data_IF_805484310322
#
_entry.id   IF_805484310322
#
_cell.length_a   1.000
_cell.length_b   1.000
_cell.length_c   1.000
_cell.angle_alpha   90.00
_cell.angle_beta   90.00
_cell.angle_gamma   90.00
#
_symmetry.space_group_name_H-M   'P 1'
#
loop_
_entity.id
_entity.type
_entity.pdbx_description
1 polymer ?
#
# COMPACT_ATOMS: atom_id res chain seq x y z
N UNK A 1 -20.92 19.67 -37.59
CA UNK A 1 -21.57 19.19 -36.46
C UNK A 1 -21.40 17.72 -36.28
N UNK A 2 -21.71 17.11 -37.15
CA UNK A 2 -21.64 15.54 -37.18
C UNK A 2 -20.43 15.06 -36.32
N UNK A 3 -19.32 15.49 -36.17
CA UNK A 3 -18.21 14.70 -35.89
C UNK A 3 -17.95 15.27 -34.51
N UNK A 4 -18.25 16.23 -34.26
CA UNK A 4 -17.86 16.94 -33.23
C UNK A 4 -19.16 16.69 -31.94
N UNK A 5 -20.69 16.34 -32.39
CA UNK A 5 -21.63 15.34 -31.44
C UNK A 5 -21.08 13.76 -30.96
N UNK A 6 -20.48 13.34 -31.90
CA UNK A 6 -19.70 11.49 -31.90
C UNK A 6 -18.72 11.71 -30.92
N UNK A 7 -18.00 13.04 -30.85
CA UNK A 7 -16.53 13.54 -29.93
C UNK A 7 -17.03 14.15 -28.80
N UNK A 8 -18.07 14.58 -28.72
CA UNK A 8 -18.68 15.30 -27.06
C UNK A 8 -19.56 13.56 -26.72
N UNK A 9 -20.48 12.68 -27.69
CA UNK A 9 -20.56 11.72 -27.12
C UNK A 9 -19.74 10.46 -26.27
N UNK A 10 -18.50 10.82 -27.13
CA UNK A 10 -17.40 9.57 -26.95
C UNK A 10 -16.94 10.00 -25.07
N UNK A 11 -16.88 11.07 -25.61
CA UNK A 11 -16.25 11.91 -23.96
C UNK A 11 -17.03 11.80 -22.69
N UNK A 12 -18.74 11.99 -22.80
CA UNK A 12 -19.31 11.18 -21.83
C UNK A 12 -19.43 10.25 -21.51
N UNK A 13 -19.13 9.09 -22.62
CA UNK A 13 -19.42 7.28 -21.87
C UNK A 13 -18.20 7.08 -21.67
N UNK A 14 -16.91 7.74 -21.92
CA UNK A 14 -15.27 7.75 -21.21
C UNK A 14 -15.31 8.29 -19.72
N UNK A 15 -15.88 9.33 -19.31
CA UNK A 15 -16.38 9.78 -17.87
C UNK A 15 -17.20 9.06 -17.18
N UNK A 16 -18.22 8.78 -17.78
CA UNK A 16 -19.14 7.72 -17.01
C UNK A 16 -18.49 6.20 -16.57
N UNK A 17 -17.66 6.09 -17.40
CA UNK A 17 -16.88 4.89 -17.07
C UNK A 17 -15.99 4.80 -16.27
N UNK A 18 -15.47 5.87 -16.74
CA UNK A 18 -14.46 5.93 -15.35
C UNK A 18 -14.52 6.41 -14.20
N UNK A 19 -15.62 6.88 -13.92
CA UNK A 19 -16.60 7.39 -12.94
C UNK A 19 -16.87 5.77 -12.24
N UNK A 20 -17.91 4.95 -12.56
CA UNK A 20 -18.05 3.94 -12.46
C UNK A 20 -17.23 2.60 -12.04
N UNK A 21 -16.14 2.64 -12.70
CA UNK A 21 -14.54 1.87 -12.54
C UNK A 21 -14.27 2.44 -10.96
N UNK A 22 -14.28 3.69 -10.99
CA UNK A 22 -13.66 4.64 -9.39
C UNK A 22 -15.13 4.11 -8.49
N UNK A 23 -15.98 3.90 -8.45
CA UNK A 23 -16.92 4.02 -7.52
C UNK A 23 -16.76 2.02 -7.05
N UNK A 24 -16.43 1.63 -8.08
CA UNK A 24 -16.84 -0.14 -7.67
C UNK A 24 -15.09 -0.53 -6.92
N UNK A 25 -14.25 0.38 -7.23
CA UNK A 25 -12.97 0.01 -6.67
C UNK A 25 -13.19 0.89 -5.44
N UNK A 26 -13.66 1.92 -5.25
CA UNK A 26 -14.10 2.63 -3.56
C UNK A 26 -14.80 1.52 -3.03
N UNK A 27 -15.96 1.04 -3.23
CA UNK A 27 -16.81 0.08 -2.44
C UNK A 27 -16.19 -1.12 -2.57
N UNK A 28 -15.38 -1.75 -3.53
CA UNK A 28 -14.24 -2.76 -3.05
C UNK A 28 -13.43 -2.62 -1.76
N UNK A 29 -12.96 -1.37 -1.87
CA UNK A 29 -11.55 -1.54 -0.93
C UNK A 29 -12.36 -1.01 0.74
N UNK A 30 -13.51 -0.18 0.53
CA UNK A 30 -13.90 -0.57 1.96
C UNK A 30 -14.93 -1.80 2.54
N UNK A 31 -15.47 -2.61 1.04
CA UNK A 31 -15.91 -4.08 1.67
C UNK A 31 -14.42 -5.23 2.21
N UNK A 32 -13.45 -4.91 1.73
CA UNK A 32 -12.02 -5.23 2.26
C UNK A 32 -11.96 -5.17 3.46
N UNK A 33 -11.84 -4.07 3.72
CA UNK A 33 -11.26 -2.86 4.93
C UNK A 33 -12.22 -3.62 5.97
N UNK A 34 -13.70 -3.80 6.27
CA UNK A 34 -14.56 -4.07 6.63
C UNK A 34 -14.52 -5.53 7.42
N UNK A 35 -14.07 -6.52 6.52
CA UNK A 35 -14.56 -8.15 6.40
C UNK A 35 -13.16 -8.81 5.68
N UNK A 36 -12.37 -8.59 4.85
CA UNK A 36 -11.31 -9.36 4.83
C UNK A 36 -11.58 -9.59 3.10
N UNK A 37 -10.37 -9.63 2.13
CA UNK A 37 -10.25 -10.00 0.69
C UNK A 37 -11.32 -11.51 1.03
N UNK A 38 -11.21 -12.54 1.47
CA UNK A 38 -11.35 -13.64 1.25
C UNK A 38 -13.30 -13.74 1.39
N UNK A 39 -13.90 -13.01 2.66
CA UNK A 39 -14.80 -12.55 3.00
C UNK A 39 -16.06 -12.19 2.22
N UNK A 40 -15.11 -11.27 1.27
CA UNK A 40 -16.01 -10.51 0.25
C UNK A 40 -16.99 -11.04 -0.80
N UNK A 41 -17.91 -11.13 -1.49
CA UNK A 41 -18.66 -11.28 -2.27
C UNK A 41 -18.70 -10.31 -3.28
N UNK A 42 -18.65 -10.79 -4.41
CA UNK A 42 -19.01 -9.59 -5.82
C UNK A 42 -20.24 -9.00 -5.60
N UNK A 43 -21.47 -9.82 -4.81
CA UNK A 43 -22.61 -8.86 -4.78
C UNK A 43 -22.32 -7.92 -3.72
N UNK A 44 -21.89 -7.96 -2.72
CA UNK A 44 -21.37 -6.89 -1.66
C UNK A 44 -20.61 -5.69 -2.31
N UNK A 45 -19.98 -6.17 -3.29
CA UNK A 45 -19.24 -4.99 -4.05
C UNK A 45 -20.25 -3.77 -4.83
N UNK A 46 -20.90 -4.82 -5.53
CA UNK A 46 -21.97 -4.16 -6.65
C UNK A 46 -23.14 -3.28 -5.78
N UNK A 47 -23.49 -4.33 -4.60
CA UNK A 47 -24.71 -3.22 -3.63
C UNK A 47 -24.05 -2.28 -2.70
N UNK A 48 -22.51 -2.02 -2.96
CA UNK A 48 -22.44 -1.07 -1.88
C UNK A 48 -21.74 0.41 -3.21
N UNK A 49 -21.53 -0.62 -4.38
CA UNK A 49 -21.19 0.46 -5.52
C UNK A 49 -22.14 1.12 -5.79
N UNK A 50 -23.74 0.75 -5.91
CA UNK A 50 -24.68 0.94 -6.41
C UNK A 50 -25.19 0.36 -8.16
N UNK A 51 -24.76 -0.98 -8.52
CA UNK A 51 -24.61 -0.90 -10.11
C UNK A 51 -24.92 -2.35 -9.67
N UNK A 52 -25.56 -3.14 -10.92
CA UNK A 52 -25.77 -4.17 -11.09
C UNK A 52 -24.80 -5.24 -11.87
N UNK A 53 -24.54 -6.68 -10.85
CA UNK A 53 -23.41 -7.48 -10.94
C UNK A 53 -22.93 -7.95 -12.26
N UNK A 54 -23.45 -7.84 -13.49
CA UNK A 54 -22.85 -7.59 -15.03
C UNK A 54 -22.12 -6.03 -15.29
N UNK A 55 -22.37 -4.96 -14.41
CA UNK A 55 -21.49 -3.40 -14.66
C UNK A 55 -20.02 -4.26 -14.05
N UNK A 56 -20.36 -5.12 -13.49
CA UNK A 56 -18.80 -5.25 -12.15
C UNK A 56 -17.91 -5.71 -13.63
N UNK A 57 -18.44 -6.95 -14.11
CA UNK A 57 -17.95 -7.80 -15.17
C UNK A 57 -17.56 -7.22 -16.42
N UNK A 58 -17.91 -6.02 -16.64
CA UNK A 58 -17.12 -5.04 -17.78
C UNK A 58 -16.37 -4.21 -17.52
N UNK A 59 -15.60 -3.90 -16.19
CA UNK A 59 -14.44 -3.56 -16.01
C UNK A 59 -13.53 -4.26 -14.84
N UNK A 60 -14.05 -5.19 -14.57
CA UNK A 60 -13.28 -6.40 -14.08
C UNK A 60 -13.69 -7.69 -14.30
N UNK A 61 -12.68 -8.76 -14.81
CA UNK A 61 -12.85 -10.20 -15.16
C UNK A 61 -13.25 -11.11 -13.32
N UNK A 62 -12.73 -10.95 -12.49
CA UNK A 62 -13.22 -11.18 -10.87
C UNK A 62 -12.51 -10.24 -9.99
N UNK A 63 -12.67 -10.50 -9.01
CA UNK A 63 -12.19 -9.61 -8.16
C UNK A 63 -10.83 -10.09 -7.22
N UNK A 64 -10.32 -10.72 -7.81
CA UNK A 64 -8.98 -10.85 -7.64
C UNK A 64 -8.21 -9.95 -8.49
N UNK A 65 -8.63 -9.38 -9.57
CA UNK A 65 -8.32 -8.29 -10.42
C UNK A 65 -8.25 -6.87 -9.90
N UNK A 66 -9.69 -6.58 -8.78
CA UNK A 66 -9.60 -5.47 -8.37
C UNK A 66 -8.88 -5.28 -6.87
N UNK A 67 -8.58 -6.32 -6.52
CA UNK A 67 -7.40 -6.65 -5.43
C UNK A 67 -5.91 -6.34 -5.92
N UNK A 68 -5.24 -6.86 -7.03
CA UNK A 68 -4.31 -6.65 -7.83
C UNK A 68 -4.19 -4.80 -7.54
N UNK A 69 -5.03 -4.46 -8.76
CA UNK A 69 -4.98 -3.20 -8.51
C UNK A 69 -5.61 -2.16 -7.69
N UNK A 70 -5.93 -2.71 -6.66
CA UNK A 70 -6.38 -1.81 -5.75
C UNK A 70 -4.04 -1.75 -4.54
N UNK A 71 -4.28 -2.52 -4.49
CA UNK A 71 -2.63 -2.98 -4.33
C UNK A 71 -1.42 -2.62 -4.81
N UNK A 72 -1.74 -2.14 -6.45
CA UNK A 72 -1.11 -1.75 -6.76
C UNK A 72 -1.25 -0.05 -6.66
N UNK A 73 -2.47 0.38 -6.83
CA UNK A 73 -2.78 2.11 -6.49
C UNK A 73 -2.01 2.80 -4.51
N UNK A 74 -2.45 1.28 -4.05
CA UNK A 74 -1.86 1.61 -2.36
C UNK A 74 -0.50 1.74 -2.26
N UNK A 75 0.52 0.58 -3.16
CA UNK A 75 1.72 0.76 -3.40
C UNK A 75 2.24 2.11 -3.27
N UNK A 76 1.81 2.56 -4.67
CA UNK A 76 2.19 3.71 -5.46
C UNK A 76 1.86 5.33 -4.22
N UNK A 77 0.92 5.28 -3.64
CA UNK A 77 0.82 6.10 -2.76
C UNK A 77 1.97 6.05 -1.58
N UNK A 78 1.62 4.69 -1.38
CA UNK A 78 3.00 4.81 -0.30
C UNK A 78 4.71 5.00 -0.65
N UNK A 79 4.78 4.51 -2.37
CA UNK A 79 5.80 4.73 -2.62
C UNK A 79 6.23 6.52 -2.73
N UNK A 80 5.25 7.27 -3.13
CA UNK A 80 5.03 8.78 -3.08
C UNK A 80 5.37 9.23 -1.74
N UNK A 81 5.06 8.80 -0.71
CA UNK A 81 4.96 9.43 0.57
C UNK A 81 7.09 9.13 0.79
N UNK A 82 7.03 7.91 0.70
CA UNK A 82 8.31 7.62 0.89
C UNK A 82 9.19 8.30 0.04
N UNK A 83 8.93 9.05 -0.81
CA UNK A 83 9.87 9.76 -1.77
C UNK A 83 9.62 11.62 -1.73
N UNK A 84 8.26 11.44 -0.98
CA UNK A 84 8.63 12.56 -0.58
C UNK A 84 8.55 13.46 0.99
N UNK A 85 9.50 14.67 0.44
CA UNK A 85 10.41 15.36 1.95
C UNK A 85 10.55 16.61 1.32
N UNK A 86 9.90 16.73 3.19
CA UNK A 86 10.11 18.78 3.54
C UNK A 86 11.23 19.22 3.81
N UNK A 87 12.36 18.30 3.40
CA UNK A 87 13.67 18.33 4.06
C UNK A 87 14.88 17.32 3.71
N UNK A 88 15.16 17.10 2.54
CA UNK A 88 15.86 15.88 2.55
C UNK A 88 17.19 15.74 3.59
N UNK A 89 17.00 13.99 4.25
CA UNK A 89 17.65 13.66 4.75
C UNK A 89 18.92 14.07 5.60
N UNK A 90 19.71 14.02 5.70
CA UNK A 90 20.88 14.54 6.15
C UNK A 90 21.88 13.01 6.63
N UNK A 91 21.36 11.91 6.93
CA UNK A 91 21.75 11.03 7.86
C UNK A 91 21.54 9.80 7.57
N UNK A 92 21.72 8.01 7.71
CA UNK A 92 21.20 7.01 8.00
C UNK A 92 19.68 7.21 8.58
N UNK A 93 20.05 7.63 9.67
CA UNK A 93 19.15 7.67 11.51
C UNK A 93 17.95 9.26 10.51
N UNK A 94 18.19 9.81 10.12
CA UNK A 94 17.22 10.83 9.15
C UNK A 94 16.24 9.89 8.64
N UNK A 95 16.69 9.41 7.48
CA UNK A 95 16.30 8.31 6.49
C UNK A 95 15.69 7.44 6.86
N UNK A 96 15.90 6.67 7.58
CA UNK A 96 14.96 5.80 9.12
C UNK A 96 13.70 5.95 9.12
N UNK A 97 13.90 7.35 10.57
CA UNK A 97 12.84 8.00 10.56
C UNK A 97 12.14 8.59 9.80
N UNK A 98 12.83 9.12 8.55
CA UNK A 98 11.85 9.83 7.05
C UNK A 98 10.99 8.51 6.93
N UNK A 99 11.32 7.33 6.73
CA UNK A 99 10.88 5.85 6.04
C UNK A 99 10.00 5.44 7.13
N UNK A 100 9.84 5.67 8.30
CA UNK A 100 9.10 4.98 9.46
C UNK A 100 8.07 5.83 9.57
N UNK A 101 8.22 7.61 9.24
CA UNK A 101 6.72 8.30 9.33
C UNK A 101 6.48 8.49 8.17
N UNK A 102 6.79 8.55 7.27
CA UNK A 102 6.01 7.89 5.80
C UNK A 102 5.11 6.70 5.70
N UNK A 103 5.39 6.17 6.47
CA UNK A 103 4.80 4.23 7.09
C UNK A 103 3.52 5.15 7.49
N UNK A 104 3.81 5.46 8.84
CA UNK A 104 2.91 5.99 10.13
C UNK A 104 1.76 6.78 9.41
N UNK A 105 2.47 8.07 8.46
CA UNK A 105 1.47 9.07 8.14
C UNK A 105 -0.05 8.37 6.76
N UNK A 106 0.70 7.55 5.94
CA UNK A 106 -0.04 6.29 5.13
C UNK A 106 -1.19 5.66 6.03
N UNK A 107 -0.38 4.90 7.26
CA UNK A 107 -1.25 4.22 7.85
C UNK A 107 -2.47 4.83 8.59
N UNK A 108 -2.02 6.33 8.75
CA UNK A 108 -3.48 7.53 10.12
C UNK A 108 -4.27 7.86 8.53
N UNK A 109 -3.71 8.26 7.43
CA UNK A 109 -4.20 9.08 5.84
C UNK A 109 -5.32 7.58 5.26
N UNK A 110 -4.34 6.66 5.45
CA UNK A 110 -5.06 5.75 4.45
C UNK A 110 -5.30 4.37 4.87
N UNK A 111 -6.05 4.08 6.02
CA UNK A 111 -5.93 2.76 7.14
C UNK A 111 -6.55 1.60 6.11
N UNK A 112 -7.28 1.81 5.41
CA UNK A 112 -8.03 0.90 4.42
C UNK A 112 -6.82 0.13 3.42
N UNK A 113 -6.43 1.12 2.96
CA UNK A 113 -5.45 0.85 1.78
C UNK A 113 -4.68 -0.09 2.16
N UNK A 114 -3.44 0.07 3.66
CA UNK A 114 -3.13 -0.22 4.68
C UNK A 114 -3.31 -1.72 5.21
N UNK A 115 -4.77 -1.76 5.22
CA UNK A 115 -5.16 -3.48 5.74
C UNK A 115 -4.85 -4.22 4.37
N UNK A 116 -5.39 -3.58 3.36
CA UNK A 116 -5.33 -3.81 1.91
C UNK A 116 -3.97 -4.78 1.78
N UNK A 117 -2.87 -3.96 1.58
CA UNK A 117 -1.89 -4.12 1.65
C UNK A 117 -1.44 -5.48 2.57
N UNK A 118 -2.02 -5.06 4.29
CA UNK A 118 -1.42 -6.26 4.96
C UNK A 118 -2.22 -7.73 4.71
N UNK A 119 -3.32 -7.50 4.28
CA UNK A 119 -4.09 -8.95 3.87
C UNK A 119 -3.14 -9.30 2.43
N UNK A 120 -3.26 -8.66 1.18
CA UNK A 120 -3.07 -9.02 0.01
C UNK A 120 -1.20 -10.12 0.46
N UNK A 121 0.16 -9.61 0.79
CA UNK A 121 0.55 -10.02 1.54
C UNK A 121 0.94 -11.49 2.32
N UNK A 122 -0.51 -11.84 2.97
CA UNK A 122 -0.82 -12.90 3.34
C UNK A 122 -1.38 -14.02 2.12
N UNK A 123 -1.90 -13.38 1.29
CA UNK A 123 -2.29 -13.84 0.21
C UNK A 123 -1.54 -15.06 -0.54
N UNK A 124 -0.54 -14.05 -0.74
CA UNK A 124 0.66 -14.44 -1.85
C UNK A 124 1.09 -15.45 -0.87
N UNK A 125 1.28 -16.19 -0.29
CA UNK A 125 2.02 -17.25 0.38
C UNK A 125 0.93 -18.25 0.40
N UNK A 126 -0.23 -17.91 0.74
CA UNK A 126 -1.61 -19.29 0.60
C UNK A 126 -1.79 -19.72 -0.76
N UNK A 127 -1.47 -19.37 -1.85
CA UNK A 127 -2.39 -19.54 -3.01
C UNK A 127 -0.97 -19.29 -3.94
N UNK A 128 -0.70 -20.34 -4.70
CA UNK A 128 0.45 -20.48 -5.35
C UNK A 128 0.08 -20.09 -6.82
N UNK A 129 -0.72 -19.79 -7.34
CA UNK A 129 -0.88 -20.24 -8.62
C UNK A 129 -1.98 -18.47 -9.26
N UNK A 130 -2.40 -17.72 -8.77
CA UNK A 130 -2.92 -16.97 -9.35
C UNK A 130 -2.50 -15.34 -8.92
N UNK A 131 -1.40 -15.26 -8.31
CA UNK A 131 -0.78 -14.25 -7.38
C UNK A 131 0.64 -13.43 -7.57
N UNK A 132 1.59 -14.14 -8.78
CA UNK A 132 2.58 -13.93 -9.67
C UNK A 132 2.29 -12.23 -9.93
N UNK A 133 0.91 -11.69 -10.23
CA UNK A 133 1.18 -10.07 -10.19
C UNK A 133 0.84 -9.23 -9.21
N UNK A 134 0.40 -10.12 -8.34
CA UNK A 134 0.41 -9.16 -6.26
C UNK A 134 1.83 -9.13 -6.03
N UNK A 135 2.72 -9.93 -6.61
CA UNK A 135 4.36 -10.18 -6.12
C UNK A 135 4.85 -8.74 -6.33
N UNK A 136 5.27 -8.50 -7.74
CA UNK A 136 5.05 -7.04 -8.60
C UNK A 136 5.81 -6.16 -7.45
N UNK A 137 4.25 -5.41 -7.06
CA UNK A 137 4.02 -4.61 -6.38
C UNK A 137 4.97 -4.56 -4.86
N UNK A 138 4.76 -5.43 -4.48
CA UNK A 138 5.64 -5.70 -3.09
C UNK A 138 7.14 -5.31 -3.41
N UNK A 139 7.84 -6.24 -4.60
CA UNK A 139 9.16 -6.21 -5.03
C UNK A 139 9.22 -4.65 -5.31
N UNK A 140 8.59 -3.94 -5.98
CA UNK A 140 8.84 -2.24 -6.25
C UNK A 140 9.11 -1.25 -5.26
N UNK A 141 7.98 -1.67 -4.29
CA UNK A 141 8.09 -1.23 -2.71
C UNK A 141 9.19 -1.41 -2.03
N UNK A 142 9.86 -3.11 -2.00
CA UNK A 142 11.01 -3.23 -0.79
C UNK A 142 11.99 -2.41 -2.26
N UNK A 143 12.53 -2.28 -3.46
CA UNK A 143 13.19 -2.16 -3.66
C UNK A 143 13.62 -0.26 -3.73
N UNK A 144 12.12 0.34 -3.65
CA UNK A 144 12.03 1.63 -2.91
C UNK A 144 12.94 1.93 -1.59
N UNK A 145 12.51 1.27 -1.00
CA UNK A 145 13.33 0.91 0.22
C UNK A 145 14.44 0.82 0.33
N UNK A 146 15.47 -0.07 -0.83
CA UNK A 146 16.72 -0.30 -1.15
C UNK A 146 17.69 1.30 -1.53
N UNK A 147 17.28 1.88 -2.04
CA UNK A 147 17.40 2.61 -3.00
C UNK A 147 17.57 3.69 -2.26
N UNK A 148 16.34 4.28 -1.27
CA UNK A 148 16.58 4.98 -0.07
C UNK A 148 17.39 5.32 0.57
N UNK A 149 17.88 3.61 1.21
CA UNK A 149 19.17 3.48 2.17
C UNK A 149 20.29 3.24 1.62
N UNK A 150 20.42 3.09 0.26
CA UNK A 150 21.52 2.83 -0.06
C UNK A 150 22.31 4.09 -0.53
N UNK A 151 21.69 5.32 -0.49
CA UNK A 151 22.48 6.18 -0.65
C UNK A 151 23.59 7.22 0.83
N UNK A 152 22.82 6.34 1.97
CA UNK A 152 23.45 6.57 3.08
C UNK A 152 24.36 5.28 3.86
N UNK A 153 24.20 4.40 3.10
CA UNK A 153 24.95 2.93 3.35
C UNK A 153 26.31 2.99 2.42
N UNK A 154 27.26 2.28 3.32
CA UNK A 154 28.86 2.34 2.06
C UNK A 154 28.64 1.82 1.28
N UNK A 155 28.85 2.06 -0.16
CA UNK A 155 28.93 1.02 -1.84
C UNK A 155 29.39 -0.07 -1.18
N UNK A 156 30.47 -0.78 -0.37
CA UNK A 156 30.92 -1.91 0.07
C UNK A 156 30.02 -2.75 0.72
N UNK A 157 28.84 -2.11 0.98
CA UNK A 157 27.62 -3.06 1.99
C UNK A 157 27.31 -4.01 0.72
N UNK A 158 27.06 -5.55 1.14
CA UNK A 158 26.80 -6.85 0.30
C UNK A 158 25.05 -5.82 -0.33
N UNK A 159 24.42 -6.21 -0.96
CA UNK A 159 23.09 -5.77 -1.34
C UNK A 159 22.09 -7.14 -0.62
N UNK A 160 22.54 -7.99 -0.46
CA UNK A 160 21.67 -8.89 0.15
C UNK A 160 21.46 -8.42 1.94
N UNK A 161 22.53 -7.56 2.21
CA UNK A 161 22.10 -6.81 3.71
C UNK A 161 21.10 -5.67 3.68
N UNK A 162 20.97 -4.88 2.65
CA UNK A 162 20.59 -3.70 2.40
C UNK A 162 19.00 -4.35 1.80
N UNK A 163 18.79 -5.27 1.44
CA UNK A 163 17.17 -5.88 1.17
C UNK A 163 16.97 -6.38 2.54
N UNK A 164 17.96 -7.05 3.87
CA UNK A 164 17.08 -7.58 4.95
C UNK A 164 17.07 -6.14 5.15
N UNK A 165 17.71 -5.26 5.37
CA UNK A 165 17.12 -4.08 6.28
C UNK A 165 16.16 -3.23 5.55
N UNK A 166 15.73 -3.66 4.19
CA UNK A 166 14.25 -2.77 3.74
C UNK A 166 13.15 -4.00 4.21
N UNK A 167 13.65 -4.77 4.12
CA UNK A 167 12.36 -6.10 5.11
C UNK A 167 12.16 -5.82 6.48
N UNK A 168 13.26 -5.39 7.31
CA UNK A 168 13.25 -5.10 8.88
C UNK A 168 12.35 -3.50 9.10
N UNK A 169 12.63 -3.00 8.24
CA UNK A 169 11.78 -1.86 8.08
C UNK A 169 10.36 -1.37 7.60
N UNK A 170 10.08 -2.47 6.66
CA UNK A 170 8.73 -3.13 6.46
C UNK A 170 8.03 -3.95 7.10
N UNK A 171 9.07 -4.80 7.67
CA UNK A 171 8.41 -6.04 8.33
C UNK A 171 8.05 -5.18 10.32
N UNK A 172 8.81 -4.12 10.36
CA UNK A 172 8.69 -3.15 12.00
C UNK A 172 7.20 -2.78 11.55
N UNK A 173 6.67 -1.95 10.70
CA UNK A 173 5.78 -1.05 10.15
C UNK A 173 4.71 -1.74 10.06
N UNK A 174 4.72 -2.93 9.09
CA UNK A 174 3.24 -3.63 9.00
C UNK A 174 3.31 -4.54 10.24
N UNK A 175 4.01 -5.01 11.16
CA UNK A 175 4.02 -5.72 12.86
C UNK A 175 3.18 -5.06 13.16
N UNK A 176 4.11 -4.09 13.67
CA UNK A 176 3.24 -2.58 14.93
C UNK A 176 1.80 -2.82 14.27
N UNK A 177 1.31 -2.07 13.41
CA UNK A 177 0.98 -1.43 13.07
C UNK A 177 -0.85 -2.68 12.99
N UNK A 178 -0.54 -3.52 13.02
CA UNK A 178 -1.41 -4.59 12.56
C UNK A 178 -1.81 -5.18 13.50
N UNK A 179 -0.82 -5.25 14.95
CA UNK A 179 -0.93 -5.65 16.09
C UNK A 179 -1.80 -4.67 17.29
N UNK A 180 -1.30 -2.84 16.91
CA UNK A 180 -1.65 -2.03 17.53
C UNK A 180 -3.34 -2.04 17.16
N UNK A 181 -3.67 -2.32 16.16
CA UNK A 181 -5.59 -2.40 15.51
C UNK A 181 -5.91 -3.08 16.40
N UNK A 182 -5.47 -4.26 16.98
CA UNK A 182 -6.54 -5.18 17.75
C UNK A 182 -6.28 -4.89 19.22
N UNK A 183 -5.01 -4.05 19.67
CA UNK A 183 -5.06 -3.88 21.31
C UNK A 183 -5.06 -2.40 21.47
N UNK A 184 -5.36 -1.48 20.85
CA UNK A 184 -4.79 0.15 21.28
C UNK A 184 -5.81 0.71 20.29
N UNK A 185 -5.83 1.92 21.14
CA UNK A 185 -6.91 3.02 20.82
C UNK A 185 -6.06 3.56 20.05
N UNK A 186 -6.33 4.61 18.83
CA UNK A 186 -5.65 5.70 18.13
C UNK A 186 -4.55 6.14 19.13
N UNK A 187 -5.26 6.96 20.30
CA UNK A 187 -4.34 7.85 21.21
C UNK A 187 -3.35 6.90 21.51
N UNK A 188 -3.38 5.21 21.69
CA UNK A 188 -2.36 5.17 22.57
C UNK A 188 -1.24 4.02 21.34
N UNK A 189 -1.80 4.13 19.92
CA UNK A 189 -1.04 4.18 18.99
C UNK A 189 0.24 5.32 18.73
N UNK A 190 -0.84 6.51 18.83
CA UNK A 190 0.02 7.79 18.30
C UNK A 190 1.37 8.10 20.04
N UNK A 191 1.12 7.58 20.86
CA UNK A 191 1.73 7.91 21.97
C UNK A 191 3.05 6.95 22.23
N UNK A 192 2.62 5.91 21.14
CA UNK A 192 3.52 4.70 21.48
C UNK A 192 4.67 4.53 19.96
N UNK A 193 4.28 4.85 18.83
CA UNK A 193 5.33 4.93 17.56
C UNK A 193 6.16 5.99 17.68
N UNK A 194 6.21 7.07 18.66
CA UNK A 194 7.59 7.92 18.12
C UNK A 194 8.55 7.46 19.37
N UNK A 195 8.23 6.64 20.59
CA UNK A 195 9.15 6.11 21.45
C UNK A 195 9.82 4.96 20.61
N UNK A 196 8.80 3.65 19.97
CA UNK A 196 9.63 2.55 19.59
C UNK A 196 10.17 2.71 18.54
N UNK A 197 9.85 4.05 17.56
CA UNK A 197 10.57 4.61 16.33
C UNK A 197 12.00 4.65 16.48
N UNK A 198 12.36 5.49 17.68
CA UNK A 198 13.29 5.90 18.11
C UNK A 198 14.46 4.77 18.44
N UNK A 199 13.74 3.60 19.03
CA UNK A 199 14.51 2.25 19.79
C UNK A 199 14.98 1.41 18.50
N UNK A 200 13.74 1.51 17.34
CA UNK A 200 14.18 0.60 16.03
C UNK A 200 15.33 1.28 15.55
N UNK A 201 15.41 2.51 14.83
CA UNK A 201 16.01 3.26 14.33
C UNK A 201 17.58 2.97 14.67
N UNK A 202 17.58 3.53 16.15
CA UNK A 202 19.18 3.26 17.47
C UNK A 202 19.67 1.72 16.69
N UNK A 203 18.47 0.93 16.84
CA UNK A 203 19.04 -1.28 17.29
C UNK A 203 19.98 -0.89 15.08
N UNK A 204 18.85 -0.66 14.13
CA UNK A 204 19.37 -0.81 13.31
C UNK A 204 20.83 0.08 13.03
N UNK A 205 20.70 1.17 13.07
CA UNK A 205 22.22 2.06 13.14
C UNK A 205 23.29 1.22 13.70
N UNK A 206 23.58 0.55 15.30
CA UNK A 206 23.87 0.12 15.92
C UNK A 206 24.39 -1.40 15.10
N UNK A 207 23.37 -1.79 14.73
CA UNK A 207 23.61 -3.36 13.80
C UNK A 207 24.65 -2.92 12.58
N UNK A 208 24.39 -1.82 12.17
CA UNK A 208 25.11 -1.31 11.16
C UNK A 208 26.63 -0.97 11.57
N UNK A 209 27.15 -0.51 12.39
CA UNK A 209 28.40 -0.47 13.06
C UNK A 209 28.20 1.47 13.18
N UNK A 210 27.35 1.95 13.20
CA UNK A 210 26.85 3.25 13.40
C UNK A 210 26.67 3.99 14.61
#
# INVERSE_FOLDING_TARGET
MKNEAKKAKKSRSQKRAKRTRKKLKEAALDAFSEKGIDATTVEEITDKADVGKGTLYQYFDDKEEIVVLLAEEAIEHLIERIQSYESAPETLEDMLEHLLNAHYEFFVDSSEEFLLLFQGKLLLKLQSDTLDELEEPYLRYLAEIEDQLSTYLSPRIEPLKVRRLACAVAGFVFGFFSFAMIGMTEDEIDKSVKPLRRVFVRSLCAFLGR
#
